data_IF_820709908009
#
_entry.id   IF_820709908009
#
_cell.length_a   1.000
_cell.length_b   1.000
_cell.length_c   1.000
_cell.angle_alpha   90.00
_cell.angle_beta   90.00
_cell.angle_gamma   90.00
#
_symmetry.space_group_name_H-M   'P 1'
#
loop_
_entity.id
_entity.type
_entity.pdbx_description
1 polymer ?
#
# COMPACT_ATOMS: atom_id res chain seq x y z
N UNK A 1 -11.28 11.94 7.77
CA UNK A 1 -10.55 12.04 7.25
C UNK A 1 -10.08 10.61 6.44
N UNK A 2 -9.64 9.27 7.03
CA UNK A 2 -9.69 8.40 6.47
C UNK A 2 -10.47 7.73 5.64
N UNK A 3 -11.88 8.09 5.05
CA UNK A 3 -12.35 7.42 4.52
C UNK A 3 -12.33 7.83 3.25
N UNK A 4 -11.98 8.84 2.95
CA UNK A 4 -11.62 9.64 1.72
C UNK A 4 -10.44 8.92 0.95
N UNK A 5 -9.62 8.59 1.58
CA UNK A 5 -8.31 7.70 1.19
C UNK A 5 -8.80 6.83 0.56
N UNK A 6 -9.48 5.70 1.50
CA UNK A 6 -9.90 4.63 0.91
C UNK A 6 -10.97 4.70 -0.37
N UNK A 7 -11.58 5.68 -0.04
CA UNK A 7 -12.66 5.95 -1.91
C UNK A 7 -11.92 6.18 -2.52
N UNK A 8 -11.17 7.57 -2.83
CA UNK A 8 -9.93 7.71 -3.75
C UNK A 8 -9.15 6.27 -4.19
N UNK A 9 -8.52 5.40 -3.58
CA UNK A 9 -8.20 4.32 -3.84
C UNK A 9 -8.74 3.25 -4.64
N UNK A 10 -10.24 2.89 -4.02
CA UNK A 10 -11.06 2.77 -4.85
C UNK A 10 -11.49 2.90 -6.50
N UNK A 11 -11.86 4.34 -6.65
CA UNK A 11 -11.71 5.19 -7.66
C UNK A 11 -10.68 4.89 -8.95
N UNK A 12 -9.15 4.80 -8.26
CA UNK A 12 -8.19 4.34 -8.77
C UNK A 12 -8.12 3.17 -9.43
N UNK A 13 -9.01 2.16 -9.19
CA UNK A 13 -9.14 0.88 -9.40
C UNK A 13 -8.11 -0.12 -8.59
N UNK A 14 -8.10 -0.02 -7.35
CA UNK A 14 -7.50 -0.79 -6.26
C UNK A 14 -8.15 -1.77 -5.61
N UNK A 15 -7.70 -2.84 -5.17
CA UNK A 15 -8.63 -4.01 -4.96
C UNK A 15 -8.55 -4.00 -3.20
N UNK A 16 -7.28 -4.07 -2.92
CA UNK A 16 -7.01 -4.04 -1.34
C UNK A 16 -6.41 -3.28 -0.64
N UNK A 17 -6.29 -3.19 0.43
CA UNK A 17 -5.92 -2.32 1.72
C UNK A 17 -5.37 -2.89 2.43
N UNK A 18 -4.12 -2.83 3.25
CA UNK A 18 -3.96 -3.01 4.80
C UNK A 18 -4.29 -1.70 5.55
N UNK A 19 -5.16 -1.84 6.48
CA UNK A 19 -5.06 -1.15 7.74
C UNK A 19 -4.82 -1.48 8.87
N UNK A 20 -3.82 -1.00 9.61
CA UNK A 20 -3.07 -1.11 10.69
C UNK A 20 -2.77 -2.69 10.96
N UNK A 21 -2.21 -3.28 9.69
CA UNK A 21 -2.06 -4.66 10.01
C UNK A 21 -2.69 -5.78 9.44
N UNK A 22 -3.77 -5.11 9.15
CA UNK A 22 -5.65 -5.91 8.58
C UNK A 22 -5.45 -6.07 7.21
N UNK A 23 -5.51 -7.25 6.56
CA UNK A 23 -5.81 -7.36 5.36
C UNK A 23 -7.50 -6.62 4.85
N UNK A 24 -7.84 -5.84 4.01
CA UNK A 24 -9.25 -5.88 3.62
C UNK A 24 -9.55 -5.52 1.97
N UNK A 25 -10.95 -5.82 1.79
CA UNK A 25 -10.74 -5.75 0.28
C UNK A 25 -11.99 -4.56 0.49
N UNK A 26 -11.43 -3.38 -0.75
CA UNK A 26 -11.64 -2.31 -0.49
C UNK A 26 -13.34 -1.77 -0.94
N UNK A 27 -14.17 -2.91 -1.53
CA UNK A 27 -15.33 -2.89 -1.76
C UNK A 27 -16.36 -3.36 -1.05
N UNK A 28 -15.70 -3.72 0.60
CA UNK A 28 -16.45 -3.94 1.74
C UNK A 28 -16.55 -2.39 2.36
N UNK A 29 -17.49 -2.69 3.42
CA UNK A 29 -17.48 -1.07 4.47
C UNK A 29 -16.03 -1.22 5.48
N UNK A 30 -15.15 -0.82 5.06
CA UNK A 30 -14.38 -0.44 6.03
C UNK A 30 -14.38 0.50 7.11
N UNK A 31 -14.81 0.07 8.54
CA UNK A 31 -15.40 1.37 9.49
C UNK A 31 -14.31 1.54 10.24
N UNK A 32 -13.68 2.59 10.34
CA UNK A 32 -12.59 3.00 10.80
C UNK A 32 -12.86 4.41 11.81
N UNK A 33 -12.22 3.83 13.36
CA UNK A 33 -12.69 4.49 14.36
C UNK A 33 -12.25 5.97 14.42
N UNK A 34 -12.62 7.08 14.69
CA UNK A 34 -12.70 8.35 14.16
C UNK A 34 -11.39 8.69 15.10
N UNK A 35 -11.43 8.82 16.43
CA UNK A 35 -10.23 8.93 17.64
C UNK A 35 -9.14 8.27 17.45
N UNK A 36 -8.90 7.52 16.51
CA UNK A 36 -7.19 6.57 17.00
C UNK A 36 -6.68 7.29 15.43
N UNK A 37 -4.99 6.87 15.16
CA UNK A 37 -4.33 6.86 14.30
C UNK A 37 -4.21 5.64 13.39
N UNK A 38 -4.65 5.50 12.39
CA UNK A 38 -4.40 4.55 11.33
C UNK A 38 -3.02 4.53 10.99
N UNK A 39 -2.74 3.43 10.22
CA UNK A 39 -2.14 3.24 9.09
C UNK A 39 -2.53 2.82 8.07
N UNK A 40 -3.09 3.20 6.85
CA UNK A 40 -3.13 2.53 5.96
C UNK A 40 -2.40 2.62 4.82
N UNK A 41 -2.08 1.30 3.91
CA UNK A 41 -0.96 0.76 3.19
C UNK A 41 -2.25 0.69 2.05
N UNK A 42 -2.14 0.93 0.61
CA UNK A 42 -2.58 0.73 -0.55
C UNK A 42 -1.70 -0.90 -1.02
N UNK A 43 -2.62 -1.82 -1.53
CA UNK A 43 -1.85 -2.55 -2.34
C UNK A 43 -1.67 -2.43 -3.82
N UNK A 44 -0.56 -2.24 -4.01
CA UNK A 44 -0.35 -1.68 -5.13
C UNK A 44 0.05 -3.25 -6.13
N UNK A 45 0.71 -3.87 -5.97
CA UNK A 45 0.61 -5.45 -6.52
C UNK A 45 0.96 -6.54 -5.75
N UNK A 46 1.20 -7.65 -5.98
CA UNK A 46 1.81 -8.90 -5.71
C UNK A 46 2.60 -9.86 -6.05
N UNK A 47 3.74 -9.60 -5.64
CA UNK A 47 5.13 -9.69 -6.92
C UNK A 47 5.63 -11.25 -6.09
N UNK A 48 6.26 -12.24 -7.23
CA UNK A 48 7.08 -13.55 -6.90
C UNK A 48 8.28 -13.24 -6.82
N UNK A 49 9.42 -12.94 -6.44
CA UNK A 49 10.84 -12.17 -6.95
C UNK A 49 11.34 -14.03 -8.26
N UNK A 50 11.31 -13.17 -9.02
CA UNK A 50 12.33 -13.91 -10.36
C UNK A 50 13.19 -13.26 -10.93
N UNK A 51 14.29 -14.05 -11.88
CA UNK A 51 15.40 -13.18 -12.38
C UNK A 51 14.31 -12.01 -13.58
N UNK A 52 13.37 -12.21 -13.70
CA UNK A 52 13.08 -11.15 -14.92
C UNK A 52 11.90 -10.38 -14.73
N UNK A 53 11.95 -9.82 -13.11
CA UNK A 53 10.77 -9.24 -12.23
C UNK A 53 11.09 -8.24 -12.34
N UNK A 54 12.55 -7.11 -13.20
CA UNK A 54 12.60 -5.71 -12.83
C UNK A 54 11.88 -4.85 -13.05
N UNK A 55 11.17 -5.15 -14.50
CA UNK A 55 10.27 -4.01 -14.89
C UNK A 55 8.97 -4.03 -14.31
N UNK A 56 8.58 -5.31 -13.93
CA UNK A 56 7.23 -5.19 -13.20
C UNK A 56 7.44 -4.32 -11.88
N UNK A 57 8.50 -5.14 -11.13
CA UNK A 57 8.88 -4.36 -9.84
C UNK A 57 9.42 -2.87 -9.86
N UNK A 58 9.70 -2.27 -11.03
CA UNK A 58 10.14 -0.57 -11.27
C UNK A 58 8.58 -0.03 -11.66
N UNK A 59 7.69 -0.85 -12.11
CA UNK A 59 6.21 -0.30 -12.45
C UNK A 59 5.55 -0.42 -11.69
N UNK A 60 5.90 -1.22 -10.65
CA UNK A 60 4.84 -1.03 -8.84
C UNK A 60 5.30 -0.41 -8.09
N UNK A 61 7.13 -0.02 -8.37
CA UNK A 61 7.41 0.85 -7.13
C UNK A 61 6.77 2.28 -7.76
N UNK A 62 7.32 2.71 -8.95
CA UNK A 62 6.81 4.26 -9.18
C UNK A 62 5.24 4.36 -9.35
N UNK A 63 4.27 3.71 -9.20
CA UNK A 63 3.03 3.80 -8.65
C UNK A 63 2.54 3.64 -7.54
N UNK A 64 3.14 3.02 -6.59
CA UNK A 64 3.24 3.43 -5.02
C UNK A 64 3.58 4.53 -4.73
N UNK A 65 5.15 4.87 -5.30
CA UNK A 65 5.46 5.64 -4.49
C UNK A 65 5.06 7.77 -5.31
N UNK A 66 3.97 7.23 -6.61
CA UNK A 66 3.79 8.66 -6.87
C UNK A 66 2.27 8.78 -6.07
N UNK A 67 1.59 7.60 -5.87
CA UNK A 67 0.38 7.36 -5.03
C UNK A 67 0.33 8.28 -3.65
N UNK A 68 1.78 7.79 -2.74
CA UNK A 68 1.92 8.28 -1.88
C UNK A 68 2.87 9.86 -1.34
N UNK A 69 3.59 10.04 -2.36
CA UNK A 69 4.35 11.12 -2.62
C UNK A 69 6.05 10.67 -2.04
N UNK A 70 6.21 9.75 -2.19
CA UNK A 70 7.08 9.08 -2.23
C UNK A 70 7.91 7.96 -1.12
N UNK A 71 7.12 7.27 -0.44
CA UNK A 71 7.03 6.10 0.47
C UNK A 71 6.35 5.15 0.17
N UNK A 72 7.22 4.04 0.06
CA UNK A 72 6.82 2.54 -0.46
C UNK A 72 7.21 1.69 0.41
N UNK A 73 6.17 0.56 0.72
CA UNK A 73 6.51 -0.23 1.69
C UNK A 73 6.18 -1.82 1.06
N UNK A 74 7.31 -2.12 1.19
CA UNK A 74 7.65 -3.79 0.89
C UNK A 74 6.96 -4.56 1.95
N UNK A 75 6.08 -5.70 1.96
CA UNK A 75 5.86 -6.71 2.47
C UNK A 75 6.27 -7.73 2.48
N UNK A 76 7.33 -8.53 3.03
CA UNK A 76 7.77 -10.04 3.10
C UNK A 76 6.96 -11.03 3.56
N UNK A 77 6.06 -11.60 3.38
CA UNK A 77 5.28 -12.71 3.73
C UNK A 77 5.80 -13.58 4.42
N UNK A 78 7.29 -14.08 4.01
CA UNK A 78 7.70 -15.43 4.58
C UNK A 78 8.63 -14.46 6.14
N UNK A 79 9.16 -13.88 6.17
CA UNK A 79 9.66 -13.41 7.21
C UNK A 79 8.57 -12.29 8.20
N UNK A 80 7.85 -12.11 7.98
CA UNK A 80 6.67 -11.27 8.43
C UNK A 80 7.06 -10.21 8.81
N UNK A 81 8.02 -9.47 7.50
CA UNK A 81 8.70 -8.27 7.57
C UNK A 81 8.24 -7.27 7.57
N UNK A 82 8.02 -6.23 7.13
CA UNK A 82 8.41 -4.83 6.02
C UNK A 82 9.37 -4.09 6.25
N UNK A 83 9.43 -3.11 4.85
CA UNK A 83 10.99 -2.44 4.92
C UNK A 83 9.72 -1.76 3.93
N UNK A 84 10.43 -0.15 4.52
CA UNK A 84 10.15 0.91 3.73
C UNK A 84 10.73 1.78 3.33
N UNK A 85 10.87 1.98 2.76
CA UNK A 85 11.34 2.98 1.12
C UNK A 85 10.95 4.55 1.26
N UNK A 86 11.92 5.41 0.94
CA UNK A 86 11.27 7.04 1.26
C UNK A 86 12.38 7.51 0.32
N UNK A 87 11.57 8.23 -1.20
CA UNK A 87 12.48 9.19 -2.00
C UNK A 87 12.78 10.43 -1.19
N UNK A 88 11.73 10.96 -0.07
CA UNK A 88 12.13 12.16 0.14
C UNK A 88 13.53 12.42 1.49
N UNK A 89 14.64 11.19 1.63
CA UNK A 89 15.62 11.69 2.51
C UNK A 89 14.29 11.62 3.90
N UNK A 90 12.98 11.33 3.76
CA UNK A 90 12.35 11.59 5.26
C UNK A 90 12.52 10.53 5.93
N UNK A 91 13.02 10.42 7.36
CA UNK A 91 12.56 9.32 8.25
C UNK A 91 11.03 9.49 8.86
#
# INVERSE_FOLDING_TARGET
>A
EHAKVLEDARRSGFVRARVDGNLYELSEDISLEKNLKHHIDIMVDRLIVRPDITGRLTDSVETASNLTGGLVTVNMLREEQDITFSQNYAC
#
